data_IF_827144576137
#
_entry.id   IF_827144576137
#
_cell.length_a   1.000
_cell.length_b   1.000
_cell.length_c   1.000
_cell.angle_alpha   90.00
_cell.angle_beta   90.00
_cell.angle_gamma   90.00
#
_symmetry.space_group_name_H-M   'P 1'
#
loop_
_entity.id
_entity.type
_entity.pdbx_description
1 polymer ?
#
# COMPACT_ATOMS: atom_id res chain seq x y z
N UNK A 1 -14.87 -9.25 -13.88
CA UNK A 1 -13.80 -8.70 -12.93
C UNK A 1 -12.37 -9.42 -13.35
N UNK A 2 -11.32 -8.32 -13.88
CA UNK A 2 -10.40 -9.17 -14.05
C UNK A 2 -9.26 -9.19 -13.51
N UNK A 3 -8.75 -10.83 -13.48
CA UNK A 3 -7.85 -11.48 -12.14
C UNK A 3 -6.42 -10.36 -12.56
N UNK A 4 -6.38 -10.39 -11.03
CA UNK A 4 -5.33 -9.18 -10.64
C UNK A 4 -4.02 -10.28 -10.98
N UNK A 5 -3.21 -9.97 -12.09
CA UNK A 5 -1.65 -10.53 -12.40
C UNK A 5 -0.71 -10.75 -11.26
N UNK A 6 -0.26 -11.88 -10.62
CA UNK A 6 0.37 -12.05 -10.09
C UNK A 6 1.79 -11.22 -9.83
N UNK A 7 1.93 -9.99 -9.27
CA UNK A 7 2.83 -9.20 -9.49
C UNK A 7 4.19 -9.96 -8.80
N UNK A 8 5.03 -10.38 -10.27
CA UNK A 8 6.30 -10.58 -9.68
C UNK A 8 7.51 -9.30 -9.53
N UNK A 9 8.84 -9.88 -9.60
CA UNK A 9 10.04 -9.05 -8.82
C UNK A 9 10.47 -8.22 -10.29
N UNK A 10 10.72 -7.05 -9.54
CA UNK A 10 11.20 -6.12 -10.97
C UNK A 10 9.46 -5.47 -11.79
N UNK A 11 8.74 -6.02 -11.45
CA UNK A 11 7.01 -5.73 -12.13
C UNK A 11 7.16 -4.22 -11.32
N UNK A 12 6.42 -3.23 -12.06
CA UNK A 12 6.12 -1.84 -11.38
C UNK A 12 4.92 -2.70 -10.31
N UNK A 13 5.28 -2.20 -9.25
CA UNK A 13 4.46 -2.09 -8.41
C UNK A 13 2.57 -1.54 -8.39
N UNK A 14 1.46 -2.24 -8.70
CA UNK A 14 0.39 -1.63 -9.30
C UNK A 14 0.00 -0.54 -8.22
N UNK A 15 -0.86 0.49 -8.62
CA UNK A 15 -0.77 1.54 -7.86
C UNK A 15 -2.43 1.43 -7.23
N UNK A 16 -2.34 1.85 -5.87
CA UNK A 16 -3.45 2.02 -4.73
C UNK A 16 -3.25 3.34 -4.13
N UNK A 17 -4.63 2.77 -3.60
CA UNK A 17 -4.72 4.31 -2.09
C UNK A 17 -5.64 3.93 -1.00
N UNK A 18 -5.36 3.89 -0.19
CA UNK A 18 -5.72 2.93 0.75
C UNK A 18 -6.01 4.12 1.92
N UNK A 19 -7.06 3.85 2.75
CA UNK A 19 -7.54 4.68 4.01
C UNK A 19 -6.30 4.70 5.40
N UNK A 20 -5.88 5.73 5.40
CA UNK A 20 -5.26 5.87 6.77
C UNK A 20 -5.84 6.55 8.15
N UNK A 21 -6.88 7.34 8.08
CA UNK A 21 -7.83 8.01 8.81
C UNK A 21 -9.17 8.25 8.32
N UNK A 22 -9.84 8.95 9.01
CA UNK A 22 -11.35 8.57 8.36
C UNK A 22 -11.39 10.22 7.21
N UNK A 23 -10.46 10.88 7.29
CA UNK A 23 -10.38 12.42 6.40
C UNK A 23 -8.97 12.08 5.84
N UNK A 24 -8.18 11.41 5.81
CA UNK A 24 -7.15 11.04 5.17
C UNK A 24 -6.65 9.63 4.54
N UNK A 25 -6.54 9.80 2.97
CA UNK A 25 -5.70 8.47 2.77
C UNK A 25 -4.28 8.88 2.12
N UNK A 26 -3.51 7.20 2.07
CA UNK A 26 -2.48 7.49 1.11
C UNK A 26 -2.30 6.29 -0.08
N UNK A 27 -1.78 7.32 -0.84
CA UNK A 27 -1.56 6.79 -2.16
C UNK A 27 -0.17 6.05 -2.19
N UNK A 28 0.27 5.22 -3.25
CA UNK A 28 1.77 4.29 -3.44
C UNK A 28 2.80 5.37 -4.00
N UNK A 29 1.83 5.87 -5.29
CA UNK A 29 2.67 7.05 -5.86
C UNK A 29 3.25 8.13 -5.17
N UNK A 30 2.58 8.96 -4.42
CA UNK A 30 2.61 9.95 -3.20
C UNK A 30 3.76 9.30 -2.41
N UNK A 31 3.84 8.02 -2.01
CA UNK A 31 4.78 8.06 -0.65
C UNK A 31 6.03 7.20 -1.35
N UNK A 32 6.36 7.18 -2.70
CA UNK A 32 7.73 6.64 -3.62
C UNK A 32 8.32 8.24 -3.55
N UNK A 33 7.59 9.40 -3.87
CA UNK A 33 8.27 10.31 -3.74
C UNK A 33 9.14 10.82 -2.68
N UNK A 34 9.28 10.33 -1.74
CA UNK A 34 9.59 10.10 -0.24
C UNK A 34 10.73 9.21 0.00
N UNK A 35 10.71 8.14 -0.74
CA UNK A 35 11.73 7.09 -0.79
C UNK A 35 11.22 5.69 -0.63
N UNK A 36 12.08 4.47 -0.56
CA UNK A 36 11.33 3.16 -0.68
C UNK A 36 10.10 3.01 -0.38
N UNK A 37 10.16 1.88 -0.02
CA UNK A 37 8.17 1.54 0.59
C UNK A 37 8.24 0.35 1.10
N UNK A 38 7.74 -0.17 2.06
CA UNK A 38 7.68 -2.00 2.40
C UNK A 38 6.11 -1.08 2.77
N UNK A 39 5.21 -2.12 2.20
CA UNK A 39 3.82 -2.82 2.40
C UNK A 39 3.65 -3.94 3.52
N UNK A 40 2.98 -3.88 4.26
CA UNK A 40 3.15 -4.86 5.40
C UNK A 40 1.47 -4.78 5.36
N UNK A 41 0.92 -6.37 4.82
CA UNK A 41 -0.42 -6.39 5.39
C UNK A 41 -0.42 -7.48 6.74
N UNK A 42 -1.34 -6.78 7.78
CA UNK A 42 -1.27 -7.31 9.13
C UNK A 42 -3.09 -7.62 9.31
N UNK A 43 -2.78 -9.13 10.20
CA UNK A 43 -4.66 -8.79 10.80
C UNK A 43 -5.19 -8.28 12.07
N UNK A 44 -3.71 -8.02 12.51
CA UNK A 44 -4.38 -6.59 13.71
C UNK A 44 -3.66 -5.93 14.41
N UNK A 45 -4.56 -4.78 14.09
CA UNK A 45 -3.98 -3.26 14.41
C UNK A 45 -2.78 -3.36 15.37
N UNK A 46 -1.91 -2.47 15.24
CA UNK A 46 -0.79 -2.52 16.29
C UNK A 46 -1.27 -1.27 17.48
N UNK A 47 -2.31 -1.81 18.65
CA UNK A 47 -3.16 -0.94 19.84
C UNK A 47 -1.67 -1.34 20.70
N UNK A 48 -0.84 0.14 20.87
CA UNK A 48 -0.37 0.64 21.94
C UNK A 48 -1.26 0.98 22.97
N UNK A 49 -1.20 0.11 24.22
CA UNK A 49 -1.89 0.42 25.92
C UNK A 49 -1.26 1.80 25.85
#
# INVERSE_FOLDING_TARGET
MSAASAVGVGDRAPDFRLRHTFEHDVGLAETLERGPVVLVFYVFDFGSR
#
